data_IF_554415258652
#
_entry.id   IF_554415258652
#
_cell.length_a   1.000
_cell.length_b   1.000
_cell.length_c   1.000
_cell.angle_alpha   90.00
_cell.angle_beta   90.00
_cell.angle_gamma   90.00
#
_symmetry.space_group_name_H-M   'P 1'
#
loop_
_entity.id
_entity.type
_entity.pdbx_description
1 polymer ?
#
# COMPACT_ATOMS: atom_id res chain seq x y z
N UNK A 1 0.44 21.43 -10.68
CA UNK A 1 1.63 22.01 -10.45
C UNK A 1 2.43 22.69 -11.63
N UNK A 2 3.54 21.87 -12.25
CA UNK A 2 4.40 22.87 -13.13
C UNK A 2 3.56 23.08 -14.28
N UNK A 3 2.68 23.03 -14.79
CA UNK A 3 1.76 23.69 -15.82
C UNK A 3 0.95 24.84 -15.79
N UNK A 4 0.18 24.52 -14.47
CA UNK A 4 -0.49 25.88 -13.93
C UNK A 4 0.70 26.42 -13.31
N UNK A 5 1.49 26.32 -12.61
CA UNK A 5 2.70 27.81 -12.38
C UNK A 5 2.64 28.77 -14.04
N UNK A 6 2.29 28.38 -14.56
CA UNK A 6 2.88 29.37 -15.90
C UNK A 6 1.69 30.15 -16.39
N UNK A 7 0.24 29.40 -16.29
CA UNK A 7 -1.05 30.11 -16.09
C UNK A 7 -1.75 30.86 -15.48
N UNK A 8 -1.73 31.23 -14.19
CA UNK A 8 -1.77 31.71 -12.88
C UNK A 8 -0.68 32.72 -12.03
N UNK A 9 -0.41 33.78 -12.69
CA UNK A 9 0.47 34.68 -11.62
C UNK A 9 0.16 35.02 -10.26
N UNK A 10 -0.85 34.57 -9.57
CA UNK A 10 -0.61 35.06 -8.67
C UNK A 10 -0.55 33.82 -7.47
N UNK A 11 -0.83 32.71 -7.93
CA UNK A 11 -0.18 31.08 -8.09
C UNK A 11 1.09 31.18 -7.86
N UNK A 12 1.74 31.81 -9.03
CA UNK A 12 3.11 31.71 -9.10
C UNK A 12 3.78 32.42 -8.11
N UNK A 13 3.60 33.75 -8.09
CA UNK A 13 3.72 34.51 -7.01
C UNK A 13 4.05 33.87 -5.95
N UNK A 14 2.78 33.31 -5.10
CA UNK A 14 2.55 32.91 -3.41
C UNK A 14 3.60 31.42 -3.64
N UNK A 15 3.46 30.46 -4.56
CA UNK A 15 4.70 29.45 -4.81
C UNK A 15 5.87 29.96 -4.67
N UNK A 16 6.82 31.03 -5.34
CA UNK A 16 7.38 31.63 -5.63
C UNK A 16 8.28 32.01 -3.72
N UNK A 17 7.38 33.06 -3.31
CA UNK A 17 7.26 33.54 -1.53
C UNK A 17 7.09 32.25 -0.75
N UNK A 18 6.81 31.55 -0.94
CA UNK A 18 6.63 29.96 -0.11
C UNK A 18 8.17 29.32 -0.07
N UNK A 19 8.81 29.25 -1.61
CA UNK A 19 9.71 28.37 -1.30
C UNK A 19 11.02 29.78 -1.11
N UNK A 20 11.43 30.79 -1.43
CA UNK A 20 12.39 31.42 -0.83
C UNK A 20 12.04 31.44 0.45
N UNK A 21 10.71 31.80 1.15
CA UNK A 21 10.96 31.57 2.70
C UNK A 21 11.01 30.35 3.04
N UNK A 22 11.32 29.09 2.16
CA UNK A 22 12.15 28.06 2.67
C UNK A 22 13.35 27.66 2.70
N UNK A 23 13.86 28.36 1.40
CA UNK A 23 15.29 29.18 1.27
C UNK A 23 15.93 29.60 2.69
N UNK A 24 15.44 30.75 3.09
CA UNK A 24 16.14 31.22 4.18
C UNK A 24 15.57 30.34 5.37
N UNK A 25 14.63 29.65 5.52
CA UNK A 25 14.82 28.92 7.10
C UNK A 25 15.92 27.37 6.90
N UNK A 26 16.11 27.04 5.57
CA UNK A 26 17.14 25.96 5.42
C UNK A 26 18.64 26.75 5.71
N UNK A 27 18.95 28.19 4.93
CA UNK A 27 19.82 28.98 5.42
C UNK A 27 19.96 29.64 7.08
N UNK A 28 18.86 29.73 7.47
CA UNK A 28 19.50 29.85 9.20
C UNK A 28 19.35 28.78 9.94
N UNK A 29 18.99 27.58 9.45
CA UNK A 29 19.13 26.40 10.26
C UNK A 29 20.75 25.95 9.90
N UNK A 30 21.00 25.87 8.84
CA UNK A 30 22.49 25.68 8.27
C UNK A 30 23.56 26.80 9.06
N UNK A 31 23.21 28.20 9.81
CA UNK A 31 23.56 28.84 10.23
C UNK A 31 24.14 28.55 11.73
N UNK A 32 22.54 28.08 12.29
CA UNK A 32 22.32 27.82 14.06
C UNK A 32 23.02 26.14 14.11
N UNK A 33 23.43 25.68 12.67
CA UNK A 33 24.15 23.95 13.11
C UNK A 33 25.81 24.01 13.25
N UNK A 34 25.99 24.53 14.31
CA UNK A 34 27.35 24.44 14.35
C UNK A 34 28.29 23.08 14.10
N UNK A 35 29.06 23.37 13.41
CA UNK A 35 29.81 22.08 13.04
C UNK A 35 29.62 20.89 13.00
N UNK A 36 29.03 19.42 12.25
CA UNK A 36 28.78 18.40 12.45
C UNK A 36 28.00 18.02 10.93
N UNK A 37 28.34 17.35 10.23
CA UNK A 37 28.30 16.44 9.41
C UNK A 37 26.79 16.61 8.32
N UNK A 38 26.70 17.60 8.38
CA UNK A 38 25.50 17.80 7.10
C UNK A 38 26.26 17.40 5.51
N UNK A 39 26.45 16.15 4.92
CA UNK A 39 26.92 15.81 3.87
C UNK A 39 26.10 16.51 2.76
N UNK A 40 26.46 17.44 2.24
CA UNK A 40 25.83 17.98 1.23
C UNK A 40 26.06 16.56 0.04
N UNK A 41 25.20 15.92 -0.61
CA UNK A 41 25.72 15.55 -1.63
C UNK A 41 26.23 15.90 -3.18
N UNK A 42 27.11 15.63 -3.28
CA UNK A 42 28.08 17.03 -4.56
C UNK A 42 27.35 16.82 -5.72
N UNK A 43 27.33 17.95 -5.89
CA UNK A 43 26.44 18.33 -7.59
C UNK A 43 27.10 17.54 -8.65
N UNK A 44 26.70 16.45 -8.60
CA UNK A 44 27.21 15.24 -9.67
C UNK A 44 27.12 15.85 -11.09
N UNK A 45 28.50 16.62 -11.25
CA UNK A 45 29.15 16.62 -12.57
C UNK A 45 28.42 15.63 -13.40
N UNK A 46 27.65 16.24 -14.35
CA UNK A 46 27.25 15.56 -15.45
C UNK A 46 28.20 14.45 -16.54
N UNK A 47 29.67 14.82 -16.45
CA UNK A 47 30.42 13.34 -17.01
C UNK A 47 31.19 12.70 -15.88
N UNK A 48 30.86 13.20 -14.60
CA UNK A 48 30.99 11.43 -13.64
C UNK A 48 30.22 10.29 -13.76
N UNK A 49 30.54 9.08 -14.18
CA UNK A 49 29.67 8.03 -14.26
C UNK A 49 29.99 7.14 -13.18
N UNK A 50 30.90 7.40 -11.98
CA UNK A 50 31.69 5.89 -11.03
C UNK A 50 31.52 6.43 -9.89
N UNK A 51 31.32 7.37 -9.22
CA UNK A 51 30.98 7.21 -7.77
C UNK A 51 29.82 6.44 -6.40
N UNK A 52 29.51 5.19 -7.32
CA UNK A 52 29.07 4.58 -6.06
C UNK A 52 29.64 3.27 -6.09
N UNK A 53 30.82 2.77 -6.05
CA UNK A 53 30.97 1.43 -5.25
C UNK A 53 31.23 1.48 -3.76
N UNK A 54 31.13 0.44 -3.24
CA UNK A 54 31.59 0.23 -1.87
C UNK A 54 31.98 -1.14 -1.53
N UNK A 55 33.22 -1.12 -2.11
CA UNK A 55 34.13 -2.64 -1.18
C UNK A 55 33.21 -3.59 -0.33
N UNK A 56 34.34 -4.54 -1.44
CA UNK A 56 34.61 -6.18 -0.93
C UNK A 56 35.22 -6.50 -2.24
N UNK A 57 36.53 -7.72 -1.50
CA UNK A 57 37.45 -7.71 -2.31
C UNK A 57 37.91 -9.37 -1.69
N UNK A 58 38.83 -10.13 -2.20
CA UNK A 58 39.72 -9.47 -3.80
C UNK A 58 39.42 -10.43 -4.99
N UNK A 59 40.06 -10.94 -6.16
CA UNK A 59 41.77 -10.68 -6.74
C UNK A 59 42.00 -10.51 -8.34
N UNK A 60 42.92 -10.05 -8.38
CA UNK A 60 43.42 -9.62 -9.76
C UNK A 60 43.10 -10.70 -10.93
N UNK A 61 43.34 -10.32 -12.34
CA UNK A 61 43.67 -10.61 -13.18
C UNK A 61 43.52 -9.50 -14.85
N UNK A 62 43.66 -8.94 -15.61
CA UNK A 62 43.73 -8.69 -16.65
C UNK A 62 43.47 -9.63 -17.86
N UNK A 63 42.22 -9.44 -18.67
CA UNK A 63 43.23 -8.58 -19.89
C UNK A 63 41.22 -8.42 -20.65
N UNK A 64 41.59 -7.77 -21.92
CA UNK A 64 40.85 -6.76 -23.01
C UNK A 64 39.89 -8.03 -23.98
N UNK A 65 38.40 -7.57 -23.68
CA UNK A 65 37.82 -7.20 -24.90
C UNK A 65 36.13 -6.51 -24.91
N UNK A 66 36.03 -6.30 -26.58
CA UNK A 66 34.72 -5.48 -26.27
C UNK A 66 33.77 -6.87 -26.49
N UNK A 67 32.67 -7.34 -25.99
CA UNK A 67 31.89 -7.67 -26.08
C UNK A 67 30.10 -6.71 -25.38
N UNK A 68 29.54 -6.39 -26.80
CA UNK A 68 28.48 -5.90 -26.24
C UNK A 68 26.69 -6.91 -26.28
N UNK A 69 27.08 -7.28 -24.79
CA UNK A 69 25.72 -8.17 -24.55
C UNK A 69 24.19 -8.05 -24.62
N UNK A 70 23.81 -8.59 -25.28
CA UNK A 70 22.39 -8.01 -25.53
C UNK A 70 21.20 -8.65 -25.29
N UNK A 71 20.68 -7.87 -24.03
CA UNK A 71 19.92 -9.13 -23.25
C UNK A 71 18.72 -8.71 -24.05
N UNK A 72 18.18 -9.81 -24.50
CA UNK A 72 16.71 -9.72 -25.27
C UNK A 72 15.39 -9.66 -24.87
N UNK A 73 15.26 -8.29 -24.80
CA UNK A 73 13.97 -7.65 -24.15
C UNK A 73 12.71 -8.17 -25.41
N UNK A 74 11.83 -9.46 -24.91
CA UNK A 74 11.23 -10.25 -25.96
C UNK A 74 9.70 -9.23 -25.43
N UNK A 75 9.79 -8.63 -26.12
CA UNK A 75 8.13 -7.81 -26.81
C UNK A 75 8.11 -7.91 -28.32
N UNK A 76 6.89 -7.90 -28.16
CA UNK A 76 6.11 -8.33 -29.73
C UNK A 76 5.65 -6.83 -29.96
N UNK A 77 7.19 -5.84 -30.59
CA UNK A 77 6.84 -4.94 -31.55
C UNK A 77 8.05 -4.60 -32.50
N UNK A 78 7.29 -4.80 -34.00
CA UNK A 78 8.43 -4.99 -35.16
C UNK A 78 9.69 -4.13 -34.78
N UNK A 79 10.99 -5.12 -34.87
CA UNK A 79 12.21 -4.09 -34.13
C UNK A 79 12.95 -3.50 -35.48
N UNK A 80 14.25 -2.17 -34.97
CA UNK A 80 14.50 -1.52 -35.90
C UNK A 80 15.30 -2.43 -36.89
N UNK A 81 15.89 -3.89 -35.94
CA UNK A 81 16.46 -4.69 -36.94
C UNK A 81 15.44 -5.94 -37.25
N UNK A 82 14.33 -6.27 -37.26
CA UNK A 82 13.11 -7.04 -37.88
C UNK A 82 12.86 -5.82 -39.34
N UNK A 83 12.90 -4.84 -38.95
CA UNK A 83 12.23 -3.58 -40.49
C UNK A 83 13.58 -4.06 -41.18
N UNK A 84 14.77 -3.71 -40.82
CA UNK A 84 16.23 -4.56 -41.86
C UNK A 84 15.96 -5.39 -42.39
N UNK A 85 15.60 -6.31 -41.50
CA UNK A 85 15.76 -8.05 -42.35
C UNK A 85 14.79 -8.13 -42.76
N UNK A 86 12.97 -7.20 -42.94
CA UNK A 86 12.18 -7.21 -44.25
C UNK A 86 12.78 -6.45 -45.19
N UNK A 87 13.29 -5.51 -44.91
CA UNK A 87 13.91 -4.39 -46.17
C UNK A 87 14.96 -5.48 -46.71
N UNK A 88 15.86 -5.93 -46.17
CA UNK A 88 16.95 -6.88 -47.09
C UNK A 88 15.86 -8.34 -48.13
N UNK A 89 15.26 -9.02 -47.15
CA UNK A 89 14.48 -9.88 -47.54
C UNK A 89 13.55 -9.24 -48.67
N UNK A 90 12.79 -8.08 -48.73
CA UNK A 90 12.14 -7.61 -49.88
C UNK A 90 13.80 -7.43 -51.28
N UNK A 91 14.51 -6.53 -51.12
CA UNK A 91 15.71 -6.55 -51.94
C UNK A 91 15.71 -8.33 -52.36
N UNK A 92 16.33 -9.06 -52.06
CA UNK A 92 16.91 -10.24 -52.16
C UNK A 92 15.45 -10.96 -52.95
N UNK A 93 14.31 -11.04 -52.58
CA UNK A 93 13.08 -11.42 -52.87
C UNK A 93 12.62 -10.67 -54.06
N UNK A 94 13.29 -9.86 -54.95
CA UNK A 94 13.23 -9.86 -56.20
C UNK A 94 13.58 -10.61 -57.48
N UNK A 95 14.54 -11.13 -56.81
CA UNK A 95 15.20 -12.59 -57.06
C UNK A 95 14.16 -14.17 -57.01
N UNK A 96 13.29 -14.20 -57.80
CA UNK A 96 12.23 -15.11 -57.15
C UNK A 96 12.94 -16.75 -56.91
N UNK A 97 13.03 -17.56 -55.70
CA UNK A 97 12.43 -18.24 -55.16
C UNK A 97 11.99 -19.78 -55.51
N UNK A 98 13.35 -20.81 -54.94
CA UNK A 98 13.32 -21.82 -55.35
C UNK A 98 14.41 -22.71 -54.02
N UNK A 99 14.91 -22.24 -52.82
CA UNK A 99 15.30 -22.81 -51.92
C UNK A 99 17.13 -23.07 -52.09
N UNK A 100 17.14 -23.24 -53.32
CA UNK A 100 18.82 -22.80 -53.56
C UNK A 100 19.01 -21.82 -53.46
N UNK A 101 20.38 -21.71 -53.16
CA UNK A 101 21.58 -20.79 -52.54
C UNK A 101 21.29 -20.11 -54.08
N UNK A 102 21.71 -18.70 -54.39
CA UNK A 102 21.74 -17.68 -55.03
C UNK A 102 23.34 -18.03 -55.20
N UNK A 103 24.03 -18.47 -56.29
CA UNK A 103 25.24 -17.90 -56.76
C UNK A 103 25.83 -16.53 -57.42
N UNK A 104 26.75 -16.49 -56.51
CA UNK A 104 27.14 -15.14 -56.68
C UNK A 104 28.07 -15.25 -57.57
N UNK A 105 28.40 -15.93 -58.31
CA UNK A 105 29.57 -16.12 -59.64
C UNK A 105 28.42 -15.94 -60.85
N UNK A 106 26.95 -15.97 -60.72
CA UNK A 106 26.26 -15.73 -62.42
C UNK A 106 25.53 -14.56 -62.11
N UNK A 107 25.38 -13.72 -61.29
CA UNK A 107 25.27 -12.32 -61.15
C UNK A 107 25.73 -11.12 -61.96
N UNK A 108 25.21 -10.58 -62.78
CA UNK A 108 26.22 -9.51 -63.85
C UNK A 108 26.55 -8.29 -63.13
N UNK A 109 27.08 -7.40 -63.40
CA UNK A 109 28.02 -6.33 -62.74
C UNK A 109 27.08 -5.26 -62.79
N UNK A 110 25.69 -5.28 -63.20
CA UNK A 110 24.72 -4.29 -63.32
C UNK A 110 23.53 -4.33 -62.28
N UNK A 111 23.05 -5.77 -62.02
CA UNK A 111 22.23 -6.72 -61.08
C UNK A 111 23.33 -6.47 -59.71
N UNK A 112 24.56 -5.85 -59.73
CA UNK A 112 25.64 -6.43 -58.25
C UNK A 112 25.25 -5.11 -58.05
N UNK A 113 25.43 -3.98 -58.94
CA UNK A 113 25.57 -2.28 -58.48
C UNK A 113 24.36 -1.91 -57.89
N UNK A 114 23.25 -2.69 -58.99
CA UNK A 114 21.40 -2.59 -58.21
C UNK A 114 21.60 -3.16 -56.88
N UNK A 115 22.07 -4.48 -56.61
CA UNK A 115 21.56 -4.94 -55.09
C UNK A 115 22.61 -4.12 -54.16
N UNK A 116 24.28 -4.05 -54.72
CA UNK A 116 24.58 -2.50 -53.47
C UNK A 116 23.75 -1.19 -53.48
N UNK A 117 23.27 -1.01 -54.22
CA UNK A 117 22.45 0.20 -54.13
C UNK A 117 21.16 0.35 -53.04
N UNK A 118 20.56 -1.17 -53.53
CA UNK A 118 19.45 -1.60 -52.78
C UNK A 118 19.59 -1.52 -51.16
N UNK A 119 20.92 -2.16 -50.65
CA UNK A 119 21.52 -2.47 -49.53
C UNK A 119 22.04 -1.15 -48.95
N UNK A 120 22.35 -0.54 -49.52
CA UNK A 120 23.14 0.65 -49.06
C UNK A 120 21.86 1.99 -48.59
N UNK A 121 20.70 1.68 -49.46
CA UNK A 121 19.49 2.14 -48.84
C UNK A 121 18.80 2.14 -47.64
N UNK A 122 18.80 0.59 -47.68
CA UNK A 122 18.30 -0.31 -46.51
C UNK A 122 19.17 0.13 -45.14
N UNK A 123 20.32 0.04 -45.31
CA UNK A 123 21.27 0.77 -44.39
C UNK A 123 21.28 2.38 -43.61
N UNK A 124 21.07 2.98 -44.64
CA UNK A 124 20.37 4.21 -44.60
C UNK A 124 19.41 4.77 -44.23
N UNK A 125 18.54 4.05 -44.36
CA UNK A 125 16.92 3.93 -43.61
C UNK A 125 16.58 3.86 -42.01
N UNK A 126 17.65 2.62 -41.62
CA UNK A 126 17.76 1.93 -40.61
C UNK A 126 18.51 3.04 -39.70
N UNK A 127 20.21 3.74 -39.60
CA UNK A 127 20.75 4.51 -39.23
C UNK A 127 19.95 6.04 -38.71
N UNK A 128 19.12 6.33 -39.78
CA UNK A 128 18.22 7.76 -39.58
C UNK A 128 17.10 7.68 -38.65
N UNK A 129 16.72 6.06 -38.63
CA UNK A 129 15.21 6.17 -37.40
C UNK A 129 16.14 5.64 -36.05
N UNK A 130 17.40 5.08 -35.79
CA UNK A 130 18.19 4.81 -34.42
C UNK A 130 18.85 5.86 -34.37
N UNK A 131 18.71 6.96 -35.07
CA UNK A 131 19.95 8.64 -34.47
C UNK A 131 18.29 9.32 -33.91
N UNK A 132 16.65 9.24 -34.30
CA UNK A 132 15.72 9.44 -33.60
C UNK A 132 15.44 8.90 -32.25
N UNK A 133 15.44 7.74 -32.67
CA UNK A 133 15.25 6.55 -31.03
C UNK A 133 16.28 7.84 -30.05
N UNK A 134 17.59 6.99 -30.23
CA UNK A 134 18.47 8.03 -29.10
C UNK A 134 18.29 9.35 -29.05
N UNK A 135 18.01 9.73 -29.72
CA UNK A 135 17.30 11.59 -29.36
C UNK A 135 16.51 11.67 -28.75
N UNK A 136 15.45 10.85 -28.69
CA UNK A 136 13.95 10.51 -27.54
C UNK A 136 14.54 10.04 -26.50
N UNK A 137 15.29 9.37 -26.22
CA UNK A 137 16.21 8.42 -25.13
C UNK A 137 16.69 9.11 -24.21
N UNK A 138 17.74 10.00 -24.57
CA UNK A 138 18.46 11.22 -24.10
C UNK A 138 17.46 12.34 -23.20
N UNK A 139 16.22 12.90 -24.34
CA UNK A 139 15.45 13.52 -23.15
C UNK A 139 14.13 12.94 -22.42
N UNK A 140 13.83 11.65 -22.95
CA UNK A 140 13.29 11.47 -21.65
C UNK A 140 14.35 10.78 -20.35
N UNK A 141 15.44 10.70 -20.32
CA UNK A 141 16.23 10.64 -19.40
C UNK A 141 16.59 12.02 -18.61
N UNK A 142 16.52 13.33 -19.31
CA UNK A 142 16.41 14.27 -19.02
C UNK A 142 15.33 14.88 -18.17
N UNK A 143 13.90 14.15 -18.56
CA UNK A 143 12.87 14.89 -18.40
C UNK A 143 12.68 13.52 -16.76
N UNK A 144 13.28 12.42 -16.52
CA UNK A 144 13.47 11.99 -15.43
C UNK A 144 14.43 12.54 -14.43
N UNK A 145 15.41 12.73 -14.53
CA UNK A 145 16.24 13.64 -13.73
C UNK A 145 15.31 14.56 -13.15
N UNK A 146 14.68 16.07 -13.96
CA UNK A 146 14.04 17.36 -13.78
C UNK A 146 13.40 16.66 -12.88
N UNK A 147 12.00 15.67 -12.63
CA UNK A 147 11.22 15.08 -11.88
C UNK A 147 11.60 14.55 -10.64
N UNK A 148 13.17 14.05 -10.72
CA UNK A 148 13.43 13.56 -9.53
C UNK A 148 14.10 14.93 -8.76
N UNK A 149 14.43 15.63 -9.14
CA UNK A 149 15.17 17.01 -8.72
C UNK A 149 13.64 18.15 -8.72
N UNK A 150 12.27 18.29 -8.73
CA UNK A 150 11.52 18.64 -8.19
C UNK A 150 10.60 17.36 -7.08
N UNK A 151 11.15 16.79 -7.16
CA UNK A 151 10.86 15.68 -5.70
C UNK A 151 11.86 16.19 -4.59
N UNK A 152 13.33 15.95 -4.89
CA UNK A 152 14.01 16.37 -3.67
C UNK A 152 13.27 17.97 -3.43
N UNK A 153 13.01 18.72 -3.77
CA UNK A 153 12.48 20.28 -3.70
C UNK A 153 11.35 20.38 -2.80
N UNK A 154 10.36 19.39 -3.34
CA UNK A 154 8.81 19.21 -2.23
C UNK A 154 9.95 18.52 -1.08
N UNK A 155 10.48 17.20 -1.15
CA UNK A 155 10.99 16.83 -0.07
C UNK A 155 11.53 17.57 0.75
N UNK A 156 12.21 18.79 1.08
CA UNK A 156 12.70 20.04 1.35
C UNK A 156 11.62 20.53 2.14
N UNK A 157 11.09 21.15 1.08
CA UNK A 157 9.91 21.37 1.46
C UNK A 157 8.99 21.62 2.91
N UNK A 158 8.64 20.13 2.50
CA UNK A 158 7.87 19.09 3.56
C UNK A 158 8.87 18.99 4.61
N UNK A 159 9.79 18.66 5.05
CA UNK A 159 10.71 18.96 6.25
C UNK A 159 10.67 20.26 6.78
N UNK A 160 10.55 21.42 5.91
CA UNK A 160 11.06 22.76 6.51
C UNK A 160 9.80 23.20 7.88
N UNK A 161 8.84 22.54 7.72
CA UNK A 161 7.52 23.14 8.64
C UNK A 161 6.34 24.12 7.67
N UNK A 162 5.71 22.95 6.72
CA UNK A 162 5.15 23.54 5.92
C UNK A 162 3.78 24.05 5.79
N UNK A 163 3.47 24.98 5.03
CA UNK A 163 1.81 25.03 5.08
C UNK A 163 0.54 23.48 5.12
N UNK A 164 -0.13 23.85 5.97
CA UNK A 164 -1.08 22.82 5.79
C UNK A 164 -2.05 22.83 4.94
N UNK A 165 -2.27 23.16 4.29
CA UNK A 165 -2.84 23.87 2.92
C UNK A 165 -2.06 23.40 1.86
N UNK A 166 -1.43 23.78 1.58
CA UNK A 166 -0.07 23.19 0.52
C UNK A 166 0.04 21.82 0.82
N UNK A 167 0.52 21.16 1.82
CA UNK A 167 0.85 19.45 1.72
C UNK A 167 -0.41 18.96 1.05
N UNK A 168 -1.43 19.49 1.87
CA UNK A 168 -2.88 19.13 0.89
C UNK A 168 -3.21 19.37 -0.39
N UNK A 169 -3.21 20.62 -1.22
CA UNK A 169 -3.00 20.99 -2.92
C UNK A 169 -1.64 19.76 -3.48
N UNK A 170 -0.63 19.84 -2.84
CA UNK A 170 0.48 18.81 -3.14
C UNK A 170 0.05 17.37 -3.46
N UNK A 171 -0.56 16.47 -2.67
CA UNK A 171 -1.05 15.23 -2.07
C UNK A 171 -1.90 14.82 -3.76
N UNK A 172 -3.00 15.41 -4.34
CA UNK A 172 -3.65 14.89 -5.57
C UNK A 172 -2.58 14.75 -6.49
N UNK A 173 -1.87 15.67 -6.80
CA UNK A 173 -1.02 15.90 -7.62
C UNK A 173 -0.07 14.67 -8.12
N UNK A 174 1.01 13.95 -6.52
CA UNK A 174 1.69 12.97 -6.28
C UNK A 174 1.37 12.03 -6.50
N UNK A 175 -0.14 11.67 -6.09
CA UNK A 175 -0.99 10.55 -6.42
C UNK A 175 -1.71 10.39 -7.79
N UNK A 176 -1.40 11.29 -8.47
CA UNK A 176 -1.34 11.40 -10.21
C UNK A 176 0.11 10.73 -10.95
N UNK A 177 0.99 11.16 -10.39
CA UNK A 177 1.89 10.56 -10.70
C UNK A 177 2.62 9.91 -10.31
N UNK A 178 2.00 9.09 -9.40
CA UNK A 178 1.98 7.71 -8.53
C UNK A 178 1.56 7.00 -9.88
N UNK A 179 0.22 7.16 -10.23
CA UNK A 179 -0.89 6.48 -10.42
C UNK A 179 0.07 6.59 -12.33
N UNK A 180 0.69 7.85 -13.05
CA UNK A 180 1.26 7.55 -14.12
C UNK A 180 2.47 6.75 -14.45
N UNK A 181 3.72 6.27 -12.92
CA UNK A 181 4.54 5.80 -13.10
C UNK A 181 4.23 4.22 -12.87
N UNK A 182 3.63 3.64 -12.13
CA UNK A 182 2.90 2.12 -12.14
C UNK A 182 2.61 1.50 -13.12
N UNK A 183 2.06 2.21 -14.38
CA UNK A 183 1.70 2.05 -15.60
C UNK A 183 2.79 1.61 -16.30
N UNK A 184 4.00 1.80 -16.36
CA UNK A 184 5.64 2.23 -16.98
C UNK A 184 6.42 1.37 -16.19
N UNK A 185 7.24 0.34 -16.28
CA UNK A 185 8.04 -0.53 -16.00
C UNK A 185 9.58 0.16 -15.73
N UNK A 186 9.52 0.50 -16.69
CA UNK A 186 10.76 1.45 -16.89
C UNK A 186 10.73 3.04 -16.01
N UNK A 187 9.81 3.44 -15.53
CA UNK A 187 10.21 4.27 -14.51
C UNK A 187 10.35 3.65 -12.50
N UNK A 188 10.51 2.28 -12.64
CA UNK A 188 10.62 2.67 -11.30
C UNK A 188 11.59 2.58 -10.23
N UNK A 189 12.62 3.46 -10.95
CA UNK A 189 13.55 5.00 -9.93
C UNK A 189 12.32 6.10 -9.06
N UNK A 190 11.79 6.32 -10.54
CA UNK A 190 10.90 7.78 -10.19
C UNK A 190 9.72 7.23 -9.53
N UNK A 191 9.32 6.10 -9.72
CA UNK A 191 8.02 5.86 -8.69
C UNK A 191 8.24 5.54 -7.31
N UNK A 192 9.64 4.90 -6.89
CA UNK A 192 10.00 4.48 -5.39
C UNK A 192 10.61 6.58 -4.69
N UNK A 193 10.80 7.08 -5.66
CA UNK A 193 11.16 8.61 -5.18
C UNK A 193 9.76 8.85 -5.19
N UNK A 194 8.90 8.91 -5.73
CA UNK A 194 7.03 9.41 -5.42
C UNK A 194 6.36 8.50 -4.40
N UNK A 195 6.49 7.38 -4.12
CA UNK A 195 6.55 6.58 -2.92
C UNK A 195 7.30 7.17 -1.75
N UNK A 196 8.23 7.48 -2.03
CA UNK A 196 9.01 7.91 -0.59
C UNK A 196 8.57 9.46 -0.27
N UNK A 197 8.34 10.44 -1.27
CA UNK A 197 7.91 11.39 -0.79
C UNK A 197 6.24 12.13 -0.53
N UNK A 198 5.73 10.77 -1.15
CA UNK A 198 4.18 10.73 -0.60
C UNK A 198 4.01 10.66 1.21
N UNK A 199 5.15 9.21 1.03
CA UNK A 199 5.17 8.86 2.72
C UNK A 199 5.86 9.74 3.75
N UNK A 200 6.47 10.85 2.87
CA UNK A 200 7.24 11.93 3.59
C UNK A 200 6.21 13.01 4.20
N UNK A 201 5.09 13.76 2.58
CA UNK A 201 3.77 14.14 3.26
C UNK A 201 2.88 13.67 4.05
N UNK A 202 2.57 12.70 4.18
CA UNK A 202 1.58 11.83 4.96
C UNK A 202 2.40 11.90 6.27
N UNK A 203 3.55 12.24 6.69
CA UNK A 203 3.89 12.00 8.13
C UNK A 203 4.37 13.42 8.54
N UNK A 204 3.75 14.60 7.59
CA UNK A 204 4.18 15.90 8.31
C UNK A 204 3.67 16.21 9.34
N UNK A 205 4.22 16.79 10.49
CA UNK A 205 3.34 16.37 12.12
C UNK A 205 3.65 18.48 12.52
N UNK A 206 4.18 19.06 12.11
CA UNK A 206 4.75 20.86 12.64
C UNK A 206 3.91 21.79 11.03
N UNK A 207 3.09 22.35 11.16
CA UNK A 207 3.02 23.49 10.03
C UNK A 207 3.36 24.74 10.74
N UNK A 208 3.86 26.09 9.26
CA UNK A 208 3.77 27.16 10.28
C UNK A 208 2.45 27.78 9.99
N UNK A 209 1.44 27.54 9.00
CA UNK A 209 0.61 27.99 8.53
C UNK A 209 -0.71 26.64 8.76
N UNK A 210 -1.59 26.92 8.93
CA UNK A 210 -2.85 25.85 9.56
C UNK A 210 -4.48 26.80 8.94
N UNK A 211 -4.19 28.12 8.41
CA UNK A 211 -5.31 28.86 7.56
C UNK A 211 -5.67 28.47 6.50
N UNK A 212 -6.68 28.83 5.70
CA UNK A 212 -7.41 28.42 4.53
C UNK A 212 -8.03 27.43 4.34
N UNK A 213 -7.61 26.31 5.32
CA UNK A 213 -8.03 24.84 5.69
C UNK A 213 -9.65 24.96 5.87
N UNK A 214 -10.45 24.82 5.07
CA UNK A 214 -12.24 24.99 4.76
C UNK A 214 -12.43 23.27 5.24
N UNK A 215 -13.90 23.72 5.84
CA UNK A 215 -14.81 22.08 5.62
C UNK A 215 -15.32 21.64 4.13
N UNK A 216 -14.90 22.29 3.48
CA UNK A 216 -14.96 22.67 1.83
C UNK A 216 -14.22 21.51 1.33
N UNK A 217 -12.75 22.23 1.36
CA UNK A 217 -11.73 21.22 0.80
C UNK A 217 -11.57 19.85 1.58
N UNK A 218 -11.65 19.95 3.00
CA UNK A 218 -12.01 18.11 3.85
C UNK A 218 -12.93 17.54 2.96
N UNK A 219 -13.86 17.75 2.97
CA UNK A 219 -14.82 17.20 2.32
C UNK A 219 -14.48 16.34 1.02
N UNK A 220 -14.21 17.63 -0.30
CA UNK A 220 -13.85 17.58 -1.58
C UNK A 220 -12.86 16.67 -1.64
N UNK A 221 -11.55 16.61 -0.63
CA UNK A 221 -10.31 15.98 -0.93
C UNK A 221 -10.18 14.20 -0.28
N UNK A 222 -11.25 14.49 1.16
CA UNK A 222 -11.68 13.13 1.34
C UNK A 222 -12.41 11.95 0.41
N UNK A 223 -13.49 12.83 -0.62
CA UNK A 223 -14.30 11.97 -1.31
C UNK A 223 -13.72 11.48 -2.79
N UNK A 224 -12.43 12.78 -2.74
CA UNK A 224 -11.32 12.41 -4.45
C UNK A 224 -10.37 11.32 -3.72
N UNK A 225 -10.03 11.62 -2.71
CA UNK A 225 -9.13 10.03 -2.11
C UNK A 225 -10.16 8.59 -2.32
N UNK A 226 -11.06 9.16 -1.67
CA UNK A 226 -12.07 7.51 -1.80
C UNK A 226 -12.56 7.23 -3.20
N UNK A 227 -12.59 7.75 -3.85
CA UNK A 227 -12.99 8.13 -5.32
C UNK A 227 -11.91 7.43 -6.17
N UNK A 228 -10.55 7.85 -6.04
CA UNK A 228 -9.46 7.55 -6.50
C UNK A 228 -8.62 6.25 -6.96
N UNK A 229 -9.96 5.56 -6.38
CA UNK A 229 -9.80 3.81 -7.06
C UNK A 229 -10.13 3.67 -8.35
N UNK A 230 -9.78 3.57 -9.38
CA UNK A 230 -9.58 3.17 -10.43
C UNK A 230 -9.87 2.25 -11.16
N UNK A 231 -11.05 1.98 -12.17
CA UNK A 231 -11.51 0.25 -12.67
C UNK A 231 -10.17 -0.95 -12.43
N UNK A 232 -9.23 -0.23 -12.81
CA UNK A 232 -8.24 -1.04 -12.55
C UNK A 232 -8.08 -1.45 -11.13
N UNK A 233 -8.34 -3.20 -10.78
CA UNK A 233 -8.00 -3.90 -9.62
C UNK A 233 -6.66 -3.61 -8.88
N UNK A 234 -5.57 -3.71 -10.20
CA UNK A 234 -4.08 -3.86 -9.53
C UNK A 234 -4.05 -2.91 -9.27
N UNK A 235 -3.92 -1.76 -10.09
CA UNK A 235 -3.43 -0.29 -10.02
C UNK A 235 -4.27 0.41 -8.49
N UNK A 236 -5.37 -0.28 -7.88
CA UNK A 236 -6.10 -0.02 -6.72
C UNK A 236 -5.34 -0.39 -5.74
N UNK A 237 -4.83 -1.82 -5.80
CA UNK A 237 -3.85 -2.40 -4.92
C UNK A 237 -2.34 -1.68 -4.89
N UNK A 238 -1.75 -1.73 -5.66
CA UNK A 238 -0.57 -0.73 -5.88
C UNK A 238 -0.90 0.77 -5.08
N UNK A 239 -1.69 1.45 -5.45
CA UNK A 239 -1.59 2.86 -4.51
C UNK A 239 -2.37 2.65 -3.43
N UNK A 240 -2.92 1.47 -3.17
CA UNK A 240 -3.96 1.52 -1.60
C UNK A 240 -3.28 1.97 -0.54
N UNK A 241 -1.80 1.63 -0.24
CA UNK A 241 -1.20 2.26 0.84
C UNK A 241 -1.26 3.75 1.20
N UNK A 242 -0.78 4.33 -0.11
CA UNK A 242 -0.14 5.89 -0.44
C UNK A 242 -1.76 6.37 -0.14
N UNK A 243 -2.94 5.82 -0.90
CA UNK A 243 -3.95 6.65 -0.33
C UNK A 243 -4.56 6.70 0.66
N UNK A 244 -4.15 5.21 1.52
CA UNK A 244 -4.97 5.51 3.42
C UNK A 244 -3.90 6.37 3.72
N UNK A 245 -2.66 6.43 3.79
CA UNK A 245 -1.83 7.16 3.94
C UNK A 245 -2.30 8.38 3.98
N UNK A 246 -2.59 9.18 3.10
CA UNK A 246 -3.15 10.38 2.37
C UNK A 246 -4.52 11.07 3.30
N UNK A 247 -5.31 9.34 3.10
CA UNK A 247 -6.46 9.84 3.92
C UNK A 247 -6.30 9.86 5.64
N UNK A 248 -5.72 9.08 6.29
CA UNK A 248 -5.05 9.48 7.40
C UNK A 248 -4.48 10.76 7.72
N UNK A 249 -3.60 11.17 6.79
CA UNK A 249 -2.94 12.49 7.01
C UNK A 249 -4.38 13.21 7.26
N UNK A 250 -5.08 13.62 6.47
CA UNK A 250 -6.13 14.51 6.18
C UNK A 250 -6.95 14.30 7.60
N UNK A 251 -7.34 13.27 8.09
CA UNK A 251 -7.98 13.27 9.13
C UNK A 251 -6.96 13.63 10.50
N UNK A 252 -5.65 13.44 10.61
CA UNK A 252 -4.62 13.89 11.42
C UNK A 252 -4.96 15.49 11.68
N UNK A 253 -4.57 16.33 9.92
CA UNK A 253 -5.17 17.72 9.92
C UNK A 253 -6.27 18.34 10.19
N UNK A 254 -7.23 17.38 10.22
CA UNK A 254 -8.77 17.39 10.62
C UNK A 254 -9.05 17.69 12.14
N UNK A 255 -8.15 16.74 12.83
CA UNK A 255 -7.50 16.40 14.62
C UNK A 255 -6.65 17.79 14.62
N UNK A 256 -6.02 18.32 14.36
CA UNK A 256 -4.99 19.14 14.74
C UNK A 256 -5.14 20.26 16.00
N UNK A 257 -4.15 20.24 16.80
CA UNK A 257 -4.41 20.81 17.82
C UNK A 257 -4.34 22.26 17.93
N UNK A 258 -3.78 22.89 17.33
CA UNK A 258 -3.50 24.22 16.78
C UNK A 258 -5.06 24.39 16.52
N UNK A 259 -6.22 23.91 16.15
CA UNK A 259 -7.60 24.58 16.00
C UNK A 259 -8.56 24.59 17.19
N UNK A 260 -9.08 25.62 16.80
CA UNK A 260 -10.43 26.09 18.23
C UNK A 260 -11.36 24.89 18.26
N UNK A 261 -11.78 24.22 19.41
CA UNK A 261 -12.23 23.11 19.42
C UNK A 261 -13.86 22.90 18.93
N UNK A 262 -14.34 23.82 18.66
CA UNK A 262 -15.78 24.42 17.72
C UNK A 262 -15.26 23.89 16.43
N UNK A 263 -14.19 24.24 15.78
CA UNK A 263 -13.87 23.93 14.42
C UNK A 263 -13.08 22.53 14.36
N UNK A 264 -12.55 22.05 15.52
CA UNK A 264 -11.60 20.71 15.44
C UNK A 264 -13.14 19.45 15.48
N UNK A 265 -14.12 20.14 16.00
CA UNK A 265 -15.62 19.14 16.28
C UNK A 265 -16.10 18.83 14.64
N UNK A 266 -16.58 20.17 14.47
CA UNK A 266 -17.13 20.64 13.15
C UNK A 266 -16.56 19.99 11.35
N UNK A 267 -14.91 20.20 12.04
CA UNK A 267 -13.92 18.92 10.85
C UNK A 267 -14.64 17.42 10.85
N UNK A 268 -13.84 16.93 12.12
CA UNK A 268 -14.60 15.33 12.59
C UNK A 268 -15.90 14.93 12.36
N UNK A 269 -17.30 15.90 12.17
CA UNK A 269 -18.12 15.84 11.81
C UNK A 269 -18.62 15.39 10.35
N UNK A 270 -17.51 16.24 9.42
CA UNK A 270 -17.81 16.39 8.44
C UNK A 270 -16.69 14.86 7.45
N UNK A 271 -15.85 14.70 8.26
CA UNK A 271 -15.02 13.54 7.94
C UNK A 271 -15.59 12.29 8.29
N UNK A 272 -16.40 12.40 9.60
CA UNK A 272 -17.17 11.08 9.96
C UNK A 272 -18.41 10.64 9.21
N UNK A 273 -19.19 12.00 8.40
CA UNK A 273 -19.94 11.58 7.91
C UNK A 273 -19.80 10.92 6.04
N UNK A 274 -18.72 11.79 5.56
CA UNK A 274 -17.87 10.68 4.94
C UNK A 274 -17.83 9.19 4.69
N UNK A 275 -17.31 9.24 5.68
CA UNK A 275 -16.56 7.69 6.17
C UNK A 275 -17.40 6.58 6.13
N UNK A 276 -18.93 7.16 6.64
CA UNK A 276 -19.77 6.26 6.29
C UNK A 276 -19.65 5.26 5.52
N UNK A 277 -19.88 5.77 4.22
CA UNK A 277 -19.47 4.76 3.02
C UNK A 277 -18.92 3.67 3.71
N UNK A 278 -18.52 3.55 4.54
CA UNK A 278 -17.42 2.01 4.97
C UNK A 278 -19.59 0.81 4.95
N UNK A 279 -20.63 1.18 4.88
CA UNK A 279 -21.40 0.91 4.63
C UNK A 279 -21.72 0.36 3.51
N UNK A 280 -21.67 1.18 2.49
CA UNK A 280 -20.86 0.95 0.45
C UNK A 280 -20.25 -0.13 0.77
N UNK A 281 -18.61 -0.23 1.30
CA UNK A 281 -18.01 -1.10 1.09
C UNK A 281 -18.18 -2.62 1.58
N UNK A 282 -19.13 -2.29 2.99
CA UNK A 282 -19.79 -3.62 3.29
C UNK A 282 -20.76 -4.20 2.81
N UNK A 283 -21.79 -3.75 2.22
CA UNK A 283 -23.01 -3.98 1.41
C UNK A 283 -23.17 -4.04 -0.19
N UNK A 284 -22.57 -3.10 -0.43
CA UNK A 284 -22.32 -3.17 -2.65
C UNK A 284 -21.19 -3.97 -2.75
N UNK A 285 -21.90 -5.01 -4.02
CA UNK A 285 -21.34 -5.90 -4.03
C UNK A 285 -20.00 -6.03 -5.23
N UNK A 286 -20.01 -5.06 -5.53
CA UNK A 286 -18.77 -4.40 -6.22
C UNK A 286 -18.61 -2.98 -5.36
N UNK A 287 -17.16 -3.00 -5.03
CA UNK A 287 -16.68 -1.67 -4.30
C UNK A 287 -15.67 -1.10 -4.48
N UNK A 288 -14.86 -0.37 -4.95
CA UNK A 288 -13.58 0.30 -5.39
C UNK A 288 -12.70 0.98 -4.33
N UNK A 289 -13.44 1.02 -3.21
CA UNK A 289 -12.69 1.41 -2.36
C UNK A 289 -11.76 0.32 -1.12
N UNK A 290 -10.10 0.69 -1.23
CA UNK A 290 -9.72 -0.38 -0.27
C UNK A 290 -9.87 -0.79 0.68
N UNK A 291 -9.92 -1.58 1.44
CA UNK A 291 -10.09 -2.59 2.89
C UNK A 291 -8.74 -1.65 3.98
N UNK A 292 -7.72 -1.59 3.25
CA UNK A 292 -6.55 -0.74 3.89
C UNK A 292 -6.64 0.69 4.10
N UNK A 293 -7.71 1.25 3.70
CA UNK A 293 -8.20 2.89 4.28
C UNK A 293 -8.51 2.20 5.84
N UNK A 294 -9.73 1.72 5.85
CA UNK A 294 -10.32 1.61 6.77
C UNK A 294 -9.65 1.10 7.72
N UNK A 295 -8.73 0.04 7.52
CA UNK A 295 -7.70 -0.74 8.51
C UNK A 295 -6.94 0.43 9.19
N UNK A 296 -6.20 1.03 8.43
CA UNK A 296 -4.99 2.67 9.12
C UNK A 296 -6.13 3.46 9.87
N UNK A 297 -7.65 3.41 9.17
CA UNK A 297 -7.85 4.96 10.12
C UNK A 297 -8.64 3.86 11.51
N UNK A 298 -8.84 2.96 11.29
CA UNK A 298 -9.33 1.76 12.54
C UNK A 298 -7.61 2.19 13.74
N UNK A 299 -6.17 2.33 13.08
CA UNK A 299 -5.55 1.89 13.61
C UNK A 299 -4.55 3.13 13.85
N UNK A 300 -5.63 4.58 13.62
CA UNK A 300 -5.62 6.03 14.00
C UNK A 300 -6.21 6.45 15.75
N UNK A 301 -5.87 6.82 15.94
CA UNK A 301 -6.47 8.00 17.37
C UNK A 301 -7.21 8.76 16.97
N UNK A 302 -8.28 8.45 16.20
CA UNK A 302 -9.75 9.18 16.47
C UNK A 302 -10.93 8.98 16.96
N UNK A 303 -11.63 9.42 17.18
CA UNK A 303 -13.07 9.43 17.90
C UNK A 303 -14.12 8.71 16.99
N UNK A 304 -13.90 9.35 15.52
CA UNK A 304 -15.09 8.62 15.12
C UNK A 304 -15.14 7.61 15.04
N UNK A 305 -13.90 6.58 14.81
CA UNK A 305 -14.02 5.08 15.00
C UNK A 305 -15.29 4.53 15.87
N UNK A 306 -15.34 5.35 17.00
CA UNK A 306 -16.19 5.49 17.97
C UNK A 306 -17.65 5.23 17.60
N UNK A 307 -18.11 5.90 16.36
CA UNK A 307 -19.62 5.49 15.55
C UNK A 307 -19.11 4.87 14.31
N UNK A 308 -18.41 4.00 13.88
CA UNK A 308 -17.88 2.69 13.16
C UNK A 308 -18.33 1.52 14.14
N UNK A 309 -17.76 1.22 15.51
CA UNK A 309 -17.93 0.21 15.96
C UNK A 309 -19.23 0.01 15.97
N UNK A 310 -20.34 0.13 16.32
CA UNK A 310 -21.47 -0.57 16.03
C UNK A 310 -22.05 -1.13 15.31
N UNK A 311 -21.60 -0.55 14.08
CA UNK A 311 -21.96 -0.79 12.51
C UNK A 311 -21.02 -2.02 12.04
N UNK A 312 -19.80 -2.18 12.66
CA UNK A 312 -19.27 -3.45 12.04
C UNK A 312 -19.75 -4.62 12.99
N UNK A 313 -20.63 -4.69 14.31
CA UNK A 313 -21.08 -5.78 14.90
C UNK A 313 -22.28 -6.27 14.02
N UNK A 314 -22.96 -5.63 13.26
CA UNK A 314 -24.42 -5.84 12.67
C UNK A 314 -23.19 -6.45 11.37
N UNK A 315 -22.26 -6.00 10.72
CA UNK A 315 -21.68 -6.50 9.86
C UNK A 315 -21.01 -7.91 9.90
N UNK A 316 -20.76 -8.40 11.33
CA UNK A 316 -20.43 -9.72 11.20
C UNK A 316 -20.97 -11.04 11.14
N UNK A 317 -22.71 -10.85 11.56
CA UNK A 317 -23.43 -12.16 11.30
C UNK A 317 -24.50 -11.76 10.43
N UNK A 318 -24.47 -10.62 9.32
CA UNK A 318 -25.56 -10.26 8.75
C UNK A 318 -25.06 -11.53 7.09
N UNK A 319 -25.93 -12.01 6.81
CA UNK A 319 -26.10 -12.63 5.67
C UNK A 319 -25.84 -12.06 4.40
N UNK A 320 -26.24 -11.24 4.21
CA UNK A 320 -26.55 -10.21 2.89
C UNK A 320 -24.93 -10.00 2.08
N UNK A 321 -24.07 -9.92 3.94
CA UNK A 321 -22.94 -9.37 3.57
C UNK A 321 -21.87 -10.79 3.33
N UNK A 322 -21.01 -10.81 2.46
CA UNK A 322 -20.02 -11.66 2.06
C UNK A 322 -18.88 -12.18 3.38
N UNK A 323 -18.88 -13.23 3.51
CA UNK A 323 -17.99 -13.94 4.61
C UNK A 323 -16.36 -13.66 4.83
N UNK A 324 -15.73 -13.49 3.12
CA UNK A 324 -14.42 -12.49 3.55
C UNK A 324 -14.81 -11.05 4.08
N UNK A 325 -16.15 -10.55 4.01
CA UNK A 325 -16.33 -9.15 4.53
C UNK A 325 -16.47 -9.26 5.92
N UNK A 326 -17.24 -9.71 6.09
CA UNK A 326 -17.45 -10.49 8.03
C UNK A 326 -16.20 -10.65 8.25
N UNK A 327 -15.28 -11.43 8.06
CA UNK A 327 -13.94 -11.41 8.58
C UNK A 327 -13.21 -10.10 8.72
N UNK A 328 -13.10 -9.32 7.59
CA UNK A 328 -12.93 -7.42 7.57
C UNK A 328 -13.64 -7.08 8.65
N UNK A 329 -14.83 -7.22 8.88
CA UNK A 329 -15.47 -6.56 10.20
C UNK A 329 -14.58 -6.87 11.59
N UNK A 330 -14.18 -8.22 12.00
CA UNK A 330 -13.78 -8.65 12.33
C UNK A 330 -12.25 -8.32 12.82
N UNK A 331 -11.78 -8.05 11.90
CA UNK A 331 -10.35 -7.79 11.59
C UNK A 331 -10.49 -6.68 12.38
N UNK A 332 -11.06 -5.43 11.82
CA UNK A 332 -11.07 -3.73 12.06
C UNK A 332 -11.82 -3.70 13.59
N UNK A 333 -12.68 -4.59 14.01
CA UNK A 333 -13.41 -4.86 15.71
C UNK A 333 -12.19 -4.95 16.47
N UNK A 334 -11.42 -5.89 16.42
CA UNK A 334 -9.96 -6.43 16.68
C UNK A 334 -9.09 -5.19 16.78
N UNK A 335 -8.79 -4.07 15.88
CA UNK A 335 -8.10 -3.28 15.65
C UNK A 335 -8.51 -2.39 16.68
N UNK A 336 -9.84 -1.99 16.84
CA UNK A 336 -10.63 -0.78 17.32
C UNK A 336 -10.10 -1.58 19.03
N UNK A 337 -9.97 -2.55 19.46
CA UNK A 337 -9.74 -2.97 21.28
C UNK A 337 -8.07 -2.69 21.27
N UNK A 338 -7.64 -3.16 20.08
CA UNK A 338 -5.96 -2.63 20.59
C UNK A 338 -5.56 -1.10 20.15
N UNK A 339 -6.40 -0.38 20.03
CA UNK A 339 -6.32 1.26 19.63
C UNK A 339 -7.13 1.48 21.34
N UNK A 340 -5.91 1.40 22.97
CA UNK A 340 -6.17 1.81 23.61
C UNK A 340 -6.33 3.40 24.19
N UNK A 341 -7.47 4.12 24.42
CA UNK A 341 -7.02 5.17 25.11
C UNK A 341 -8.27 4.95 26.42
N UNK A 342 -7.52 4.91 27.14
CA UNK A 342 -8.00 4.79 28.85
C UNK A 342 -8.73 6.18 29.48
N UNK A 343 -9.19 7.09 28.52
CA UNK A 343 -9.99 8.48 28.66
C UNK A 343 -11.31 8.03 28.99
N UNK A 344 -11.98 8.44 30.35
CA UNK A 344 -13.10 8.97 30.82
C UNK A 344 -14.57 8.81 29.57
N UNK A 345 -13.95 9.12 28.45
CA UNK A 345 -14.67 9.24 27.33
C UNK A 345 -15.22 7.80 26.55
N UNK A 346 -14.14 6.97 26.97
CA UNK A 346 -13.82 5.43 26.62
C UNK A 346 -14.55 4.71 27.23
N UNK A 347 -14.74 4.72 28.88
CA UNK A 347 -15.90 3.79 29.36
C UNK A 347 -16.96 4.38 29.31
N UNK A 348 -17.59 5.55 29.34
CA UNK A 348 -19.18 5.80 28.47
C UNK A 348 -19.19 5.28 27.12
N UNK A 349 -18.54 5.31 26.10
CA UNK A 349 -18.66 4.54 24.98
C UNK A 349 -18.83 3.19 24.97
N UNK A 350 -17.40 2.03 25.84
CA UNK A 350 -18.05 1.10 26.03
C UNK A 350 -19.79 0.44 26.21
N UNK A 351 -19.69 1.23 27.61
CA UNK A 351 -21.49 1.16 27.82
C UNK A 351 -22.23 1.40 26.57
N UNK A 352 -22.10 1.97 25.76
CA UNK A 352 -23.35 2.55 24.43
C UNK A 352 -22.97 1.07 23.73
N UNK A 353 -21.85 0.67 23.59
CA UNK A 353 -21.47 -0.90 22.67
C UNK A 353 -21.64 -2.61 23.70
N UNK A 354 -21.90 -2.15 25.02
CA UNK A 354 -22.04 -3.64 25.46
C UNK A 354 -23.46 -4.48 25.05
N UNK A 355 -23.96 -3.92 25.02
CA UNK A 355 -25.16 -4.75 24.00
C UNK A 355 -25.11 -5.05 22.75
N UNK A 356 -24.34 -4.31 22.14
CA UNK A 356 -23.87 -4.90 20.44
C UNK A 356 -22.70 -6.33 20.83
N UNK A 357 -21.91 -6.36 22.03
CA UNK A 357 -20.73 -7.32 22.20
C UNK A 357 -21.72 -8.11 22.99
N UNK A 358 -23.10 -8.22 23.67
CA UNK A 358 -23.96 -9.43 24.04
C UNK A 358 -24.04 -10.14 23.09
N UNK A 359 -24.62 -9.38 21.96
CA UNK A 359 -25.54 -9.43 20.78
C UNK A 359 -24.47 -10.54 20.14
N UNK A 360 -23.67 -9.89 19.90
CA UNK A 360 -22.46 -10.95 18.91
C UNK A 360 -21.95 -11.70 19.80
N UNK A 361 -21.77 -12.30 20.89
CA UNK A 361 -21.67 -13.53 22.32
C UNK A 361 -22.55 -14.07 21.65
N UNK A 362 -24.01 -13.71 21.93
CA UNK A 362 -25.23 -14.46 21.79
C UNK A 362 -25.18 -15.44 20.33
N UNK A 363 -25.19 -14.57 19.30
CA UNK A 363 -24.96 -14.80 17.21
C UNK A 363 -23.50 -15.86 17.66
N UNK A 364 -22.12 -15.66 18.65
CA UNK A 364 -21.14 -17.14 18.62
C UNK A 364 -21.61 -18.06 19.17
N UNK A 365 -22.87 -18.28 20.03
CA UNK A 365 -23.21 -19.55 20.71
C UNK A 365 -23.96 -20.03 19.93
N UNK A 366 -24.76 -19.35 19.43
CA UNK A 366 -25.53 -20.03 18.24
C UNK A 366 -25.19 -20.45 17.04
N UNK A 367 -24.45 -19.82 16.87
CA UNK A 367 -23.39 -20.63 15.56
C UNK A 367 -22.50 -21.50 16.08
N UNK A 368 -21.83 -21.42 17.18
CA UNK A 368 -21.37 -22.53 17.92
C UNK A 368 -22.05 -23.92 18.52
N UNK A 369 -23.25 -24.16 18.01
CA UNK A 369 -24.21 -24.92 18.69
C UNK A 369 -24.57 -25.71 16.73
N UNK A 370 -24.89 -24.71 15.86
CA UNK A 370 -25.58 -25.17 14.78
C UNK A 370 -24.22 -25.59 14.65
N UNK A 371 -23.33 -25.30 14.29
CA UNK A 371 -22.03 -26.04 14.10
C UNK A 371 -21.58 -27.37 14.33
N UNK A 372 -21.74 -27.71 15.00
CA UNK A 372 -21.98 -29.00 15.96
C UNK A 372 -22.72 -29.80 14.93
N UNK A 373 -23.57 -29.63 14.36
CA UNK A 373 -24.53 -30.41 13.27
C UNK A 373 -23.98 -30.23 11.84
N UNK A 374 -23.57 -29.36 12.05
CA UNK A 374 -22.63 -28.81 10.04
C UNK A 374 -21.21 -29.25 10.00
N UNK A 375 -20.77 -29.75 9.87
CA UNK A 375 -19.02 -29.97 10.07
C UNK A 375 -18.61 -28.90 8.66
N UNK A 376 -19.02 -27.99 8.78
CA UNK A 376 -18.30 -26.97 7.54
C UNK A 376 -18.53 -25.50 7.85
N UNK A 377 -17.61 -25.26 9.17
CA UNK A 377 -17.14 -23.72 9.25
C UNK A 377 -15.95 -23.22 8.94
N UNK A 378 -15.67 -22.11 7.95
CA UNK A 378 -14.37 -21.42 7.82
C UNK A 378 -13.59 -21.14 8.60
N UNK A 379 -12.47 -21.97 8.72
CA UNK A 379 -11.17 -21.98 9.73
C UNK A 379 -10.86 -20.34 10.07
N UNK A 380 -11.06 -19.45 8.96
CA UNK A 380 -9.98 -18.21 8.90
C UNK A 380 -11.26 -17.14 10.27
N UNK A 381 -12.81 -17.24 9.56
CA UNK A 381 -13.79 -16.43 10.53
C UNK A 381 -13.82 -16.97 11.86
N UNK A 382 -13.74 -18.44 12.10
CA UNK A 382 -13.33 -18.60 13.51
C UNK A 382 -12.17 -18.31 14.19
N UNK A 383 -10.97 -18.27 13.60
CA UNK A 383 -9.90 -17.92 13.90
C UNK A 383 -9.91 -16.04 14.72
N UNK A 384 -10.75 -15.70 13.20
CA UNK A 384 -10.48 -14.57 13.86
C UNK A 384 -11.55 -13.77 14.86
N UNK A 385 -12.84 -14.99 14.95
CA UNK A 385 -13.75 -14.77 15.96
C UNK A 385 -12.96 -15.11 17.55
N UNK A 386 -12.37 -15.82 17.00
CA UNK A 386 -11.83 -16.25 19.12
C UNK A 386 -10.85 -15.08 19.04
N UNK A 387 -9.84 -14.46 17.96
CA UNK A 387 -8.99 -12.91 18.11
C UNK A 387 -9.84 -12.20 18.92
N UNK A 388 -10.99 -11.88 18.29
CA UNK A 388 -11.65 -11.17 18.55
C UNK A 388 -12.76 -10.92 20.08
N UNK A 389 -13.36 -12.16 20.95
CA UNK A 389 -13.13 -12.23 21.94
C UNK A 389 -12.18 -12.53 22.69
N UNK A 390 -10.92 -12.55 22.62
CA UNK A 390 -10.05 -12.62 23.38
C UNK A 390 -9.56 -11.06 23.50
N UNK A 391 -9.62 -10.19 22.46
CA UNK A 391 -9.41 -8.60 22.27
C UNK A 391 -10.16 -7.97 23.31
N UNK A 392 -11.61 -8.62 23.41
CA UNK A 392 -12.92 -8.13 24.25
C UNK A 392 -12.59 -8.25 25.56
N UNK A 393 -12.22 -9.45 26.18
CA UNK A 393 -11.64 -10.45 27.49
C UNK A 393 -9.95 -9.65 27.89
N UNK A 394 -9.44 -9.20 26.99
CA UNK A 394 -8.12 -8.52 27.57
C UNK A 394 -8.06 -6.96 27.78
N UNK A 395 -9.73 -6.44 27.88
CA UNK A 395 -9.55 -5.33 28.36
C UNK A 395 -9.81 -5.02 29.64
N UNK A 396 -9.71 -3.63 30.48
CA UNK A 396 -9.60 -3.75 31.85
C UNK A 396 -10.53 -3.96 32.68
N UNK A 397 -12.12 -3.97 31.86
CA UNK A 397 -13.65 -4.03 32.42
C UNK A 397 -13.62 -5.28 31.47
N UNK A 398 -13.68 -6.13 31.47
CA UNK A 398 -14.72 -7.07 30.31
C UNK A 398 -15.99 -6.87 30.38
N UNK A 399 -17.12 -6.84 29.63
CA UNK A 399 -18.36 -6.42 29.51
C UNK A 399 -19.22 -7.40 30.58
N UNK A 400 -20.05 -7.54 31.86
CA UNK A 400 -20.65 -7.71 32.74
C UNK A 400 -22.26 -8.49 32.41
N UNK A 401 -22.53 -7.80 31.04
CA UNK A 401 -23.82 -8.05 30.57
C UNK A 401 -24.00 -9.37 29.61
N UNK A 402 -22.26 -9.72 29.26
CA UNK A 402 -21.77 -11.23 28.34
C UNK A 402 -21.82 -12.45 29.86
N UNK A 403 -22.58 -13.18 29.65
CA UNK A 403 -22.18 -14.40 29.90
C UNK A 403 -21.17 -15.17 29.43
N UNK A 404 -20.02 -15.11 29.83
CA UNK A 404 -18.55 -15.44 29.70
C UNK A 404 -18.21 -16.99 30.19
N UNK A 405 -18.97 -17.53 31.09
CA UNK A 405 -19.33 -19.22 31.77
C UNK A 405 -19.94 -19.82 30.30
N UNK A 406 -20.94 -19.40 30.27
CA UNK A 406 -21.84 -20.09 28.78
C UNK A 406 -21.37 -19.64 27.36
N UNK A 407 -20.25 -18.52 26.99
CA UNK A 407 -19.60 -18.49 25.86
C UNK A 407 -18.23 -19.69 26.62
N UNK A 408 -17.89 -19.54 27.41
CA UNK A 408 -16.59 -20.43 27.38
C UNK A 408 -17.17 -22.16 27.39
N UNK A 409 -18.26 -22.67 28.03
CA UNK A 409 -18.73 -23.44 27.78
C UNK A 409 -19.01 -24.00 26.07
N UNK A 410 -20.03 -23.61 25.63
CA UNK A 410 -19.75 -23.81 24.29
C UNK A 410 -18.63 -23.54 23.28
N UNK A 411 -17.70 -23.20 23.52
CA UNK A 411 -16.21 -23.20 22.87
C UNK A 411 -16.00 -24.28 23.38
N UNK A 412 -15.94 -24.84 24.51
CA UNK A 412 -15.20 -25.61 25.41
C UNK A 412 -14.82 -26.99 24.39
N UNK A 413 -16.87 -27.20 24.50
CA UNK A 413 -17.59 -28.12 23.56
C UNK A 413 -17.15 -28.44 22.04
N UNK A 414 -16.73 -27.30 21.67
CA UNK A 414 -16.39 -27.02 20.03
C UNK A 414 -15.60 -27.45 19.38
N UNK A 415 -14.58 -27.15 20.16
CA UNK A 415 -12.84 -27.94 20.08
C UNK A 415 -12.58 -28.30 18.56
N UNK A 416 -12.11 -26.77 17.66
CA UNK A 416 -11.95 -26.64 16.60
C UNK A 416 -10.31 -27.01 16.58
N UNK A 417 -10.34 -28.35 15.37
CA UNK A 417 -9.26 -28.78 15.36
C UNK A 417 -8.16 -27.71 14.40
N UNK A 418 -8.96 -26.72 13.51
CA UNK A 418 -8.67 -25.59 12.46
C UNK A 418 -7.76 -24.55 12.99
N UNK A 419 -8.68 -23.65 13.89
CA UNK A 419 -8.25 -22.62 14.82
C UNK A 419 -7.63 -23.16 16.28
N UNK A 420 -6.84 -24.06 16.30
CA UNK A 420 -6.33 -24.53 17.70
C UNK A 420 -5.74 -23.78 18.11
N UNK A 421 -4.85 -22.58 17.55
CA UNK A 421 -3.81 -21.48 18.40
C UNK A 421 -4.28 -20.61 18.90
N UNK A 422 -6.14 -19.93 18.01
CA UNK A 422 -6.52 -19.16 18.39
C UNK A 422 -7.27 -19.43 19.63
N UNK A 423 -8.26 -20.88 19.71
CA UNK A 423 -8.78 -21.61 20.24
C UNK A 423 -8.06 -21.31 21.92
N UNK A 424 -6.89 -22.05 21.51
CA UNK A 424 -5.98 -22.19 22.89
C UNK A 424 -5.47 -20.89 23.78
N UNK A 425 -5.33 -19.87 22.70
CA UNK A 425 -5.16 -18.45 23.30
C UNK A 425 -6.51 -17.82 24.24
N UNK A 426 -7.66 -18.21 23.08
CA UNK A 426 -9.10 -17.52 23.85
C UNK A 426 -9.14 -18.47 25.40
N UNK A 427 -9.27 -19.88 25.37
CA UNK A 427 -8.99 -20.61 26.48
C UNK A 427 -8.44 -20.40 28.16
N UNK A 428 -7.05 -19.66 27.43
CA UNK A 428 -6.18 -19.22 28.63
C UNK A 428 -6.93 -18.11 29.15
N UNK A 429 -7.41 -16.88 28.14
CA UNK A 429 -8.16 -15.92 28.70
C UNK A 429 -9.24 -16.37 29.66
N UNK A 430 -10.19 -17.21 28.96
CA UNK A 430 -11.25 -17.80 29.65
C UNK A 430 -10.97 -18.34 31.06
N UNK A 431 -9.66 -18.72 31.32
CA UNK A 431 -9.57 -19.33 32.61
C UNK A 431 -9.66 -20.82 32.32
N UNK A 432 -10.21 -21.59 31.16
CA UNK A 432 -10.41 -23.12 31.38
C UNK A 432 -9.97 -23.86 31.15
N UNK A 433 -10.12 -25.30 32.08
CA UNK A 433 -9.15 -26.07 32.15
C UNK A 433 -8.73 -26.76 31.65
N UNK A 434 -7.60 -27.46 30.67
CA UNK A 434 -7.47 -27.85 30.00
C UNK A 434 -7.78 -29.77 29.71
N UNK A 435 -8.69 -30.48 29.82
CA UNK A 435 -9.60 -31.58 30.08
C UNK A 435 -8.76 -32.98 29.81
N UNK A 436 -7.45 -32.92 29.26
CA UNK A 436 -6.97 -34.02 28.90
C UNK A 436 -6.80 -35.28 30.33
N UNK A 437 -6.87 -34.65 31.75
CA UNK A 437 -6.17 -35.36 33.14
C UNK A 437 -7.52 -36.27 33.37
N UNK A 438 -8.57 -36.28 32.75
CA UNK A 438 -9.75 -36.71 33.47
C UNK A 438 -9.98 -37.75 32.47
N UNK A 439 -9.56 -38.98 31.87
CA UNK A 439 -9.90 -40.03 31.19
C UNK A 439 -8.42 -41.07 31.16
N UNK A 440 -8.13 -41.22 32.19
CA UNK A 440 -6.92 -42.18 32.09
C UNK A 440 -6.60 -43.44 33.37
N UNK A 441 -7.40 -42.60 34.53
CA UNK A 441 -7.34 -43.32 35.47
C UNK A 441 -8.53 -44.21 35.67
N UNK A 442 -8.87 -44.89 34.99
CA UNK A 442 -10.12 -45.88 34.11
C UNK A 442 -10.19 -47.20 33.86
N UNK A 443 -9.27 -47.77 33.94
CA UNK A 443 -9.33 -49.47 33.94
C UNK A 443 -8.67 -50.15 34.98
N UNK A 444 -9.22 -51.19 35.81
CA UNK A 444 -9.45 -51.72 36.52
C UNK A 444 -7.62 -52.57 36.57
N UNK A 445 -7.26 -52.59 37.83
CA UNK A 445 -5.75 -53.32 37.80
C UNK A 445 -6.41 -54.48 38.85
N UNK A 446 -7.35 -54.97 38.69
CA UNK A 446 -7.63 -56.48 39.03
C UNK A 446 -7.56 -57.79 38.37
N UNK A 447 -6.26 -58.24 39.00
CA UNK A 447 -5.15 -59.38 38.42
C UNK A 447 -3.93 -59.48 39.15
N UNK A 448 -3.70 -60.38 39.45
CA UNK A 448 -2.06 -60.83 39.53
C UNK A 448 -1.55 -60.12 40.81
N UNK A 449 -2.05 -60.45 42.41
CA UNK A 449 -1.63 -60.84 43.48
C UNK A 449 -2.22 -62.44 43.94
N UNK A 450 -1.89 -63.60 43.33
CA UNK A 450 -2.01 -64.52 44.14
C UNK A 450 -0.99 -65.37 43.78
N UNK A 451 0.33 -65.46 44.61
CA UNK A 451 1.27 -66.71 44.53
C UNK A 451 2.58 -66.55 45.73
N UNK A 452 3.21 -67.75 45.94
CA UNK A 452 3.72 -67.28 46.52
C UNK A 452 3.92 -66.76 48.32
N UNK A 453 3.41 -67.49 49.37
CA UNK A 453 3.99 -67.64 50.35
C UNK A 453 3.60 -68.89 50.80
N UNK A 454 4.13 -70.24 50.90
CA UNK A 454 3.79 -71.36 51.64
C UNK A 454 5.52 -71.44 52.41
N UNK A 455 5.65 -71.87 53.52
CA UNK A 455 7.09 -72.35 54.06
C UNK A 455 7.67 -73.71 53.85
#
# INVERSE_FOLDING_TARGET
MGLQLFQDKDLAVSSNQELFSCYERVNRTLKDASDGDLKWIEVLDPNDSNALSVNESESESDEDDEVSDDEKSDDHNETVNDKLLMAIQAALSGYQTGEESIDLDDMDDNDAETLYKVLANAFRQSKLNGSKVKKKSKHGKILTYFRIRVLDLLEIYLGSGPGMLSCLKIMLPLLQVLEFNIRDDHKKPLLVRVRHCLRKLSNVKKFILVEGFTNTIIGNLLSSLLEKGTNNSMLLQDMSNEISDCCVFLIKCAQNDSLPGKTKKRRQGKVLKILIVINVYFKQRYCLISYYIFKSIFQLHWDGNHAFAPLLFDFVFNDDIRLFRRNQALDLLKLFYLNRRHDNAYDKFLMSVAEHEKKLCDDVIVMLRHSREIKQVKEKFVSNLFNRLRAMLSHSKPNQSVDWKMLGDNIREFRSRDAKVTYNQLCRALQLSDTKKRKANGFNHEERRQNSVVP
#
